data_IF_854733308806
#
_entry.id   IF_854733308806
#
_cell.length_a   1.000
_cell.length_b   1.000
_cell.length_c   1.000
_cell.angle_alpha   90.00
_cell.angle_beta   90.00
_cell.angle_gamma   90.00
#
_symmetry.space_group_name_H-M   'P 1'
#
loop_
_entity.id
_entity.type
_entity.pdbx_description
1 polymer ?
#
# COMPACT_ATOMS: atom_id res chain seq x y z
N UNK A 1 11.51 9.73 -18.39
CA UNK A 1 11.99 11.05 -17.50
C UNK A 1 10.40 10.61 -16.25
N UNK A 2 10.36 9.24 -15.24
CA UNK A 2 8.33 9.16 -15.33
C UNK A 2 8.63 10.68 -14.14
N UNK A 3 7.74 11.10 -14.42
CA UNK A 3 7.34 11.96 -13.42
C UNK A 3 6.78 11.45 -11.47
N UNK A 4 7.12 12.31 -10.41
CA UNK A 4 7.35 11.59 -9.19
C UNK A 4 5.57 11.29 -9.17
N UNK A 5 5.56 10.52 -8.14
CA UNK A 5 4.12 10.25 -8.06
C UNK A 5 3.88 10.14 -6.36
N UNK A 6 3.43 10.79 -6.17
CA UNK A 6 2.62 11.18 -4.75
C UNK A 6 1.61 10.05 -4.22
N UNK A 7 2.30 9.46 -3.36
CA UNK A 7 1.35 8.16 -2.69
C UNK A 7 0.82 8.51 -1.41
N UNK A 8 -0.31 7.79 -1.14
CA UNK A 8 -0.86 8.35 0.68
C UNK A 8 -0.79 6.52 1.08
N UNK A 9 -0.06 6.44 2.03
CA UNK A 9 0.44 5.57 2.54
C UNK A 9 0.08 5.15 4.32
N UNK A 10 -0.69 4.08 4.53
CA UNK A 10 -0.87 3.94 6.32
C UNK A 10 0.49 2.65 6.49
N UNK A 11 0.36 2.88 7.66
CA UNK A 11 1.59 1.93 8.62
C UNK A 11 1.06 0.86 9.02
N UNK A 12 -0.77 0.81 9.08
CA UNK A 12 -1.77 -0.39 9.67
C UNK A 12 -2.74 -0.07 8.60
N UNK A 13 -3.61 -1.21 8.41
CA UNK A 13 -4.85 -0.88 7.50
C UNK A 13 -6.24 0.48 8.37
N UNK A 14 -6.22 -0.69 10.10
CA UNK A 14 -7.13 0.39 10.63
C UNK A 14 -6.60 1.59 11.20
N UNK A 15 -5.31 1.72 10.95
CA UNK A 15 -4.92 3.20 11.21
C UNK A 15 -6.19 4.65 10.40
N UNK A 16 -5.97 5.42 10.99
CA UNK A 16 -7.24 6.67 10.89
C UNK A 16 -6.35 7.63 9.81
N UNK A 17 -4.80 7.93 9.72
CA UNK A 17 -4.50 8.25 9.28
C UNK A 17 -3.31 7.98 8.37
N UNK A 18 -3.48 8.61 6.99
CA UNK A 18 -2.51 8.55 5.72
C UNK A 18 -1.81 9.26 5.80
N UNK A 19 -0.51 9.18 5.51
CA UNK A 19 0.74 9.93 4.95
C UNK A 19 1.38 9.75 3.78
N UNK A 20 2.01 11.20 3.44
CA UNK A 20 1.79 11.42 2.02
C UNK A 20 3.37 11.20 1.36
N UNK A 21 3.77 10.39 0.43
CA UNK A 21 5.31 10.21 0.29
C UNK A 21 5.29 10.24 -1.25
N UNK A 22 6.54 10.35 -1.36
CA UNK A 22 7.75 10.72 -2.98
C UNK A 22 7.85 8.99 -3.37
N UNK A 23 6.96 8.85 -4.55
CA UNK A 23 7.48 7.93 -5.42
C UNK A 23 8.68 8.37 -6.65
N UNK A 24 10.02 8.41 -6.53
CA UNK A 24 10.72 9.01 -7.52
C UNK A 24 10.98 7.52 -8.57
N UNK A 25 10.62 6.17 -8.46
CA UNK A 25 10.90 4.81 -8.81
C UNK A 25 9.87 4.75 -9.83
N UNK A 26 9.04 3.21 -9.14
CA UNK A 26 8.20 2.53 -10.26
C UNK A 26 7.09 2.75 -10.14
N UNK A 27 5.91 3.24 -11.03
CA UNK A 27 4.12 3.20 -10.44
C UNK A 27 4.32 2.64 -9.49
N UNK A 28 3.53 3.24 -8.12
CA UNK A 28 2.93 1.80 -7.34
C UNK A 28 1.07 2.25 -7.79
N UNK A 29 0.76 1.40 -7.32
CA UNK A 29 -1.08 0.92 -7.17
C UNK A 29 -1.89 1.15 -5.81
N UNK A 30 -2.59 1.67 -5.85
CA UNK A 30 -3.48 1.56 -4.47
C UNK A 30 -3.26 -0.49 -4.03
N UNK A 31 -3.35 -0.33 -3.18
CA UNK A 31 -3.38 -1.78 -2.20
C UNK A 31 -1.69 -2.43 -2.57
N UNK A 32 -1.06 -1.62 -2.89
CA UNK A 32 0.69 -2.35 -2.90
C UNK A 32 1.03 -1.93 -1.49
N UNK A 33 1.90 -2.40 -1.12
CA UNK A 33 3.24 -2.32 0.15
C UNK A 33 4.47 -1.91 -0.68
N UNK A 34 5.24 -0.94 0.34
CA UNK A 34 6.04 -0.14 -0.15
C UNK A 34 6.61 -0.12 1.37
N UNK A 35 8.18 -0.16 1.30
CA UNK A 35 9.01 0.41 2.45
C UNK A 35 9.38 2.05 2.08
N UNK A 36 9.23 3.04 3.53
CA UNK A 36 9.80 3.58 3.61
C UNK A 36 10.62 4.02 4.94
N UNK A 37 11.26 5.14 4.93
CA UNK A 37 12.05 5.19 6.05
C UNK A 37 11.24 6.36 7.40
N UNK A 38 11.44 6.06 8.67
CA UNK A 38 10.98 6.01 9.90
C UNK A 38 12.17 6.47 10.81
N UNK A 39 11.83 7.44 11.67
CA UNK A 39 12.78 7.47 13.10
C UNK A 39 13.36 5.73 13.23
N UNK A 40 12.07 4.65 13.33
CA UNK A 40 12.72 3.49 13.81
C UNK A 40 13.67 2.57 12.90
N UNK A 41 13.52 3.20 11.63
CA UNK A 41 14.31 2.63 10.65
C UNK A 41 13.32 2.20 9.94
N UNK A 42 13.54 1.11 8.59
CA UNK A 42 12.73 0.98 7.55
C UNK A 42 11.51 1.03 7.94
N UNK A 43 10.90 0.35 7.06
CA UNK A 43 9.06 0.40 7.63
C UNK A 43 8.09 0.30 6.48
N UNK A 44 7.23 -1.10 6.22
CA UNK A 44 6.08 -1.03 5.44
C UNK A 44 4.80 -0.68 5.66
N UNK A 45 4.54 -0.19 4.27
CA UNK A 45 3.34 0.93 4.83
C UNK A 45 2.50 0.43 3.53
N UNK A 46 0.98 0.65 3.42
CA UNK A 46 0.15 0.18 2.52
C UNK A 46 -0.31 1.57 1.89
N UNK A 47 -0.32 1.59 0.54
CA UNK A 47 -1.12 2.49 -0.28
C UNK A 47 -1.71 2.50 -0.59
N UNK A 48 -2.79 3.49 0.28
CA UNK A 48 -4.30 3.61 0.39
C UNK A 48 -4.66 4.68 -0.47
N UNK A 49 -3.62 5.64 -1.72
CA UNK A 49 -4.33 6.59 -2.26
C UNK A 49 -3.30 7.20 -3.05
N UNK A 50 -3.52 7.75 -4.05
CA UNK A 50 -2.21 8.37 -5.39
C UNK A 50 -2.72 9.47 -5.59
N UNK A 51 -1.89 10.75 -5.38
CA UNK A 51 -1.91 12.41 -5.65
C UNK A 51 -1.43 12.56 -6.74
N UNK A 52 -2.48 12.91 -7.63
CA UNK A 52 -2.24 13.62 -9.14
C UNK A 52 -1.44 14.90 -8.92
N UNK A 53 -1.28 15.50 -8.28
CA UNK A 53 -0.79 16.99 -7.29
C UNK A 53 0.01 17.08 -6.26
N UNK A 54 1.31 17.80 -6.46
CA UNK A 54 2.53 17.56 -5.58
C UNK A 54 1.57 18.00 -4.18
N UNK A 55 1.64 17.82 -2.66
CA UNK A 55 1.33 18.54 -1.41
C UNK A 55 2.67 19.81 -1.87
N UNK A 56 1.99 21.06 -0.79
CA UNK A 56 2.61 22.23 -0.75
C UNK A 56 3.69 22.13 0.34
N UNK A 57 4.07 20.87 0.90
CA UNK A 57 4.96 19.89 1.87
C UNK A 57 5.94 19.27 1.40
N UNK A 58 7.36 19.44 1.61
CA UNK A 58 8.37 18.13 1.76
C UNK A 58 7.98 16.76 1.96
N UNK A 59 8.04 15.85 1.45
CA UNK A 59 7.51 14.53 1.33
C UNK A 59 8.90 13.61 1.30
N UNK A 60 8.77 13.02 2.51
CA UNK A 60 10.16 11.76 2.31
C UNK A 60 9.86 10.52 1.03
N UNK A 61 10.69 10.22 0.57
CA UNK A 61 10.71 9.48 -0.55
C UNK A 61 10.67 8.02 -0.46
N UNK A 62 9.69 7.55 -1.39
CA UNK A 62 9.51 5.83 -1.63
C UNK A 62 10.82 5.02 -1.37
N UNK A 63 11.43 4.33 -0.82
CA UNK A 63 12.89 3.33 -1.17
C UNK A 63 12.87 2.15 -1.76
N UNK A 64 11.80 1.43 -1.79
CA UNK A 64 11.46 0.38 -2.63
C UNK A 64 9.86 -0.22 -2.62
N UNK A 65 8.95 -1.14 -3.66
CA UNK A 65 8.10 -2.01 -3.52
C UNK A 65 8.24 -2.55 -2.73
N UNK A 66 7.73 -3.06 -2.13
CA UNK A 66 7.29 -4.45 -1.45
C UNK A 66 6.39 -5.78 -1.99
N UNK A 67 6.64 -6.58 -2.35
CA UNK A 67 5.89 -7.95 -2.99
C UNK A 67 4.57 -8.02 -1.43
N UNK A 68 3.74 -8.25 -1.42
CA UNK A 68 2.67 -8.96 -0.78
C UNK A 68 3.29 -10.44 -0.60
N UNK A 69 3.32 -10.80 0.40
CA UNK A 69 3.82 -12.30 0.74
C UNK A 69 2.29 -12.97 0.12
N UNK A 70 1.80 -13.40 -0.66
CA UNK A 70 0.50 -14.35 -1.16
C UNK A 70 0.43 -14.67 0.25
N UNK A 71 -0.97 -14.00 1.00
CA UNK A 71 -1.35 -14.94 1.99
C UNK A 71 -2.18 -16.08 1.61
N UNK A 72 -1.26 -17.18 2.14
CA UNK A 72 -2.16 -18.56 1.47
C UNK A 72 -3.58 -18.89 2.35
N UNK A 73 -4.15 -18.66 1.81
CA UNK A 73 -5.48 -19.36 2.37
C UNK A 73 -6.60 -18.54 2.76
N UNK A 74 -7.20 -17.69 1.88
CA UNK A 74 -8.67 -17.56 1.98
C UNK A 74 -8.87 -18.85 0.77
N UNK A 75 -9.13 -19.79 1.39
CA UNK A 75 -9.89 -20.98 0.76
C UNK A 75 -11.66 -20.81 0.88
N UNK A 76 -11.88 -20.26 0.02
CA UNK A 76 -13.42 -20.90 -1.15
C UNK A 76 -14.56 -20.81 -0.34
N UNK A 77 -15.39 -19.46 -0.55
CA UNK A 77 -16.61 -19.97 -0.68
C UNK A 77 -17.07 -20.70 -1.62
N UNK A 78 -18.32 -21.82 -2.33
CA UNK A 78 -19.06 -22.31 -2.30
C UNK A 78 -19.69 -23.80 -2.29
N UNK A 79 -20.44 -24.40 -2.46
CA UNK A 79 -21.90 -23.80 -3.14
C UNK A 79 -22.47 -25.30 -2.75
N UNK A 80 -23.60 -25.40 -2.07
CA UNK A 80 -25.11 -26.29 -2.41
C UNK A 80 -24.93 -28.02 -2.13
N UNK A 81 -26.43 -28.16 -1.41
CA UNK A 81 -27.34 -29.06 -1.63
C UNK A 81 -26.58 -30.64 -1.30
N UNK A 82 -27.06 -31.56 -0.13
CA UNK A 82 -28.88 -32.08 0.15
C UNK A 82 -28.69 -32.69 1.29
N UNK A 83 -29.93 -33.05 1.77
CA UNK A 83 -31.38 -33.32 1.42
C UNK A 83 -32.04 -33.71 2.26
N UNK A 84 -33.75 -33.93 2.22
CA UNK A 84 -34.54 -34.91 2.89
C UNK A 84 -34.36 -35.68 3.93
N UNK A 85 -35.31 -35.33 5.39
CA UNK A 85 -36.33 -36.45 5.47
C UNK A 85 -37.26 -36.15 6.83
#
# INVERSE_FOLDING_TARGET
MSHPQFVECKFREADLRAYTYRNDSEPVEIGDRSAVETTRGETVVTVVGIREEPPAFDCKPILRKVEPEPEEGADTAEDGAEGEE
#
